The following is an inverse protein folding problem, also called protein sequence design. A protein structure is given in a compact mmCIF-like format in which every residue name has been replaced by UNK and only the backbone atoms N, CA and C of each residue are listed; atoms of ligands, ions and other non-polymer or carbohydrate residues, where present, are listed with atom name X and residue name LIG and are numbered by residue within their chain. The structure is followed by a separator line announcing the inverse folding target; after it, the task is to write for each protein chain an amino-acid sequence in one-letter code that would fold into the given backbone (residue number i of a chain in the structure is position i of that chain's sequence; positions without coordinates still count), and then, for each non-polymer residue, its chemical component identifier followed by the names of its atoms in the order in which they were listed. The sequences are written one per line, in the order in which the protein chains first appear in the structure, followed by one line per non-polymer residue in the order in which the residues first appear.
data_IF_013885024733
#
_entry.id   IF_013885024733
#
_cell.length_a   1.000
_cell.length_b   1.000
_cell.length_c   1.000
_cell.angle_alpha   90.00
_cell.angle_beta   90.00
_cell.angle_gamma   90.00
#
_symmetry.space_group_name_H-M   'P 1'
#
loop_
_entity.id
_entity.type
_entity.pdbx_description
1 polymer ?
#
# COMPACT_ATOMS: atom_id res chain seq x y z
N UNK A 1 -3.15 8.53 -25.75
CA UNK A 1 -3.52 7.26 -25.32
C UNK A 1 -2.93 7.13 -23.56
N UNK A 2 -3.46 7.20 -22.80
CA UNK A 2 -2.85 7.05 -20.98
C UNK A 2 -1.83 5.64 -20.84
N UNK A 3 -0.92 6.05 -20.50
CA UNK A 3 -0.21 5.12 -20.35
C UNK A 3 -0.62 4.33 -18.97
N UNK A 4 -0.88 2.62 -19.09
CA UNK A 4 -1.93 2.37 -17.85
C UNK A 4 -0.80 1.51 -17.42
N UNK A 5 0.68 2.29 -17.83
CA UNK A 5 1.36 0.95 -16.73
C UNK A 5 1.93 2.01 -15.56
N UNK A 6 2.42 1.21 -13.96
CA UNK A 6 2.69 2.21 -12.88
C UNK A 6 3.66 1.59 -12.90
N UNK A 7 5.16 2.27 -12.16
CA UNK A 7 6.26 2.19 -12.05
C UNK A 7 6.62 2.29 -10.59
N UNK A 8 7.04 1.53 -9.59
CA UNK A 8 6.67 1.71 -8.39
C UNK A 8 8.10 0.69 -7.45
N UNK A 9 8.30 1.09 -6.57
CA UNK A 9 9.50 0.82 -5.97
C UNK A 9 8.55 0.85 -4.45
N UNK A 10 9.17 0.11 -3.53
CA UNK A 10 8.19 -0.43 -2.29
C UNK A 10 9.25 -0.68 -1.28
N UNK A 11 9.31 -0.39 -0.14
CA UNK A 11 10.64 -0.48 0.88
C UNK A 11 9.27 -0.42 2.13
N UNK A 12 9.99 -1.81 2.72
CA UNK A 12 9.53 -1.81 4.49
C UNK A 12 10.45 -1.49 5.54
N UNK A 13 9.60 -0.74 6.42
CA UNK A 13 9.97 0.22 7.17
C UNK A 13 9.27 -0.68 8.76
N UNK A 14 10.16 -0.83 9.71
CA UNK A 14 10.18 -1.18 10.62
C UNK A 14 9.00 -0.44 11.66
N UNK A 15 9.45 0.69 11.79
CA UNK A 15 8.91 1.88 12.46
C UNK A 15 8.17 3.77 11.43
N UNK A 16 7.09 4.05 11.99
CA UNK A 16 6.91 5.07 11.29
C UNK A 16 7.55 6.21 11.56
N UNK A 17 7.91 7.34 10.45
CA UNK A 17 8.83 8.49 11.29
C UNK A 17 7.48 9.64 12.07
N UNK A 18 7.85 9.75 12.62
CA UNK A 18 6.72 10.25 13.41
C UNK A 18 6.79 11.90 12.86
N UNK A 19 7.88 12.67 12.36
CA UNK A 19 8.10 13.89 12.05
C UNK A 19 7.25 14.19 10.46
N UNK A 20 6.68 12.60 10.25
CA UNK A 20 5.65 12.93 8.66
C UNK A 20 4.57 12.80 9.25
N UNK A 21 3.86 13.15 10.43
CA UNK A 21 3.06 13.01 11.04
C UNK A 21 2.27 14.31 11.17
N UNK A 22 2.05 15.32 10.00
CA UNK A 22 1.62 16.86 9.96
C UNK A 22 0.36 17.18 11.14
N UNK A 23 -0.36 15.80 11.33
CA UNK A 23 -1.32 16.17 12.48
C UNK A 23 -2.67 16.11 11.61
N UNK A 24 -2.63 16.60 10.18
CA UNK A 24 -3.77 16.66 9.39
C UNK A 24 -3.93 14.75 9.57
N UNK A 25 -5.26 14.45 8.80
CA UNK A 25 -6.22 13.37 8.87
C UNK A 25 -5.27 12.70 7.26
N UNK A 26 -4.32 11.66 7.79
CA UNK A 26 -4.05 10.39 6.81
C UNK A 26 -5.13 10.19 5.91
N UNK A 27 -5.00 9.78 4.26
CA UNK A 27 -5.82 9.07 3.21
C UNK A 27 -5.94 8.31 3.78
N UNK A 28 -7.10 7.59 4.60
CA UNK A 28 -7.60 6.38 5.09
C UNK A 28 -8.13 5.25 3.86
N UNK A 29 -7.58 4.20 4.03
CA UNK A 29 -8.17 3.39 2.59
C UNK A 29 -8.75 2.12 3.00
N UNK A 30 -9.90 1.71 2.52
CA UNK A 30 -10.46 0.88 2.51
C UNK A 30 -10.40 0.08 1.58
N UNK A 31 -9.87 -0.93 1.04
CA UNK A 31 -10.11 -1.86 -0.29
C UNK A 31 -10.21 -3.54 0.11
N UNK A 32 -10.95 -3.89 -1.11
CA UNK A 32 -11.36 -5.33 -1.37
C UNK A 32 -10.98 -5.71 -2.71
N UNK A 33 -10.06 -7.21 -2.92
CA UNK A 33 -10.09 -7.64 -4.15
C UNK A 33 -10.82 -8.75 -4.39
N UNK A 34 -11.74 -8.70 -5.67
CA UNK A 34 -12.58 -9.74 -6.12
C UNK A 34 -11.69 -10.87 -7.05
N UNK A 35 -10.91 -10.54 -7.76
CA UNK A 35 -9.71 -11.10 -8.38
C UNK A 35 -8.45 -11.07 -8.07
N UNK A 36 -8.06 -12.14 -7.22
CA UNK A 36 -6.20 -11.97 -6.69
C UNK A 36 -5.77 -13.15 -7.00
N UNK A 37 -5.22 -13.44 -8.64
CA UNK A 37 -4.94 -14.76 -9.11
C UNK A 37 -3.84 -14.39 -9.98
N UNK A 38 -2.33 -15.31 -9.83
CA UNK A 38 -1.19 -15.29 -10.86
C UNK A 38 -0.77 -13.67 -10.60
N UNK A 39 -0.92 -12.94 -9.78
CA UNK A 39 -0.24 -11.54 -9.81
C UNK A 39 -1.47 -10.58 -10.94
N UNK A 40 -2.76 -11.18 -11.13
CA UNK A 40 -3.63 -10.45 -11.41
C UNK A 40 -5.02 -10.16 -10.45
N UNK A 41 -5.24 -8.69 -10.62
CA UNK A 41 -6.17 -8.42 -9.37
C UNK A 41 -7.18 -7.45 -10.36
N UNK A 42 -8.95 -7.74 -9.33
CA UNK A 42 -9.49 -6.52 -9.28
C UNK A 42 -9.96 -6.12 -7.77
N UNK A 43 -9.49 -4.87 -7.94
CA UNK A 43 -9.38 -4.30 -6.88
C UNK A 43 -10.86 -2.97 -6.50
N UNK A 44 -11.50 -3.14 -5.84
CA UNK A 44 -12.45 -1.94 -5.53
C UNK A 44 -11.68 -1.33 -3.72
N UNK A 45 -11.07 0.23 -4.26
CA UNK A 45 -10.85 1.12 -3.04
C UNK A 45 -11.74 2.40 -2.97
N UNK A 46 -11.84 2.59 -1.80
CA UNK A 46 -12.15 3.79 -1.30
C UNK A 46 -11.31 4.66 0.19
N UNK A 47 -11.54 5.80 -0.19
CA UNK A 47 -10.77 6.65 0.25
C UNK A 47 -11.49 7.52 0.98
N UNK A 48 -11.06 8.32 2.18
CA UNK A 48 -11.18 9.20 3.10
C UNK A 48 -9.90 10.33 3.63
N UNK A 49 -10.61 11.35 3.70
CA UNK A 49 -8.92 12.22 4.11
C UNK A 49 -9.12 13.49 5.11
N UNK A 50 -10.55 13.05 6.05
CA UNK A 50 -11.06 13.76 7.12
C UNK A 50 -11.18 12.58 8.32
N UNK A 51 -10.74 11.58 8.21
CA UNK A 51 -11.17 10.63 9.58
C UNK A 51 -9.65 10.14 9.72
N UNK A 52 -9.16 9.95 10.95
CA UNK A 52 -8.22 9.09 12.04
C UNK A 52 -8.34 8.10 11.78
N UNK A 53 -8.16 6.77 11.50
CA UNK A 53 -8.28 5.60 12.85
C UNK A 53 -7.24 4.58 13.00
N UNK A 54 -6.85 4.62 14.39
CA UNK A 54 -5.38 4.32 15.01
C UNK A 54 -5.11 2.42 14.45
N UNK A 55 -4.44 2.75 13.38
CA UNK A 55 -3.82 1.70 12.76
C UNK A 55 -3.30 0.25 13.73
N UNK A 56 -4.12 -0.62 14.45
CA UNK A 56 -3.82 -1.47 15.30
C UNK A 56 -4.59 -2.94 15.19
N UNK A 57 -4.49 -3.79 15.93
CA UNK A 57 -5.30 -5.48 15.74
C UNK A 57 -6.87 -4.99 15.27
N UNK A 58 -7.09 -4.19 16.34
CA UNK A 58 -8.48 -3.62 16.14
C UNK A 58 -9.05 -2.59 15.48
N UNK A 59 -8.46 -2.58 14.08
CA UNK A 59 -9.11 -1.27 12.85
C UNK A 59 -9.37 -2.44 12.12
N UNK A 60 -10.95 -2.71 12.37
CA UNK A 60 -11.84 -3.39 11.30
C UNK A 60 -12.23 -2.55 10.26
N UNK A 61 -12.05 -3.00 8.87
CA UNK A 61 -12.35 -1.99 7.37
C UNK A 61 -13.80 -2.15 7.41
N UNK A 62 -14.72 -3.26 7.54
CA UNK A 62 -16.06 -3.32 7.60
C UNK A 62 -16.97 -2.54 8.51
N UNK A 63 -16.27 -2.62 9.58
CA UNK A 63 -17.09 -1.64 10.77
C UNK A 63 -16.39 -0.37 10.69
N UNK A 64 -15.67 -0.22 10.13
CA UNK A 64 -15.10 1.41 9.89
C UNK A 64 -16.08 2.04 8.95
N UNK A 65 -15.94 1.17 7.74
CA UNK A 65 -16.66 1.28 6.52
C UNK A 65 -18.22 1.99 6.75
N UNK A 66 -18.77 0.99 7.52
CA UNK A 66 -20.31 1.23 7.58
C UNK A 66 -20.66 2.63 8.89
N UNK A 67 -19.22 2.57 9.76
CA UNK A 67 -19.59 3.94 10.82
C UNK A 67 -19.66 5.10 10.36
N UNK A 68 -18.30 5.01 9.35
CA UNK A 68 -18.13 6.62 8.77
C UNK A 68 -18.52 6.61 6.92
N UNK A 69 -19.39 6.23 6.79
CA UNK A 69 -20.10 6.06 5.21
C UNK A 69 -19.98 6.81 4.83
N UNK A 70 -20.94 8.49 5.44
CA UNK A 70 -20.31 9.19 4.47
C UNK A 70 -19.31 10.24 4.20
N UNK A 71 -18.46 9.46 4.78
CA UNK A 71 -17.06 10.39 4.46
C UNK A 71 -16.34 9.62 3.83
N UNK A 72 -16.86 8.87 2.90
CA UNK A 72 -15.85 7.85 2.04
C UNK A 72 -16.81 8.64 0.65
N UNK A 73 -16.33 9.55 -0.05
CA UNK A 73 -16.49 10.38 -1.14
C UNK A 73 -15.40 9.87 -2.38
N UNK A 74 -14.55 8.97 -2.19
CA UNK A 74 -13.93 9.02 -3.40
C UNK A 74 -13.77 7.32 -3.55
N UNK A 75 -13.68 6.75 -4.47
CA UNK A 75 -14.32 5.34 -4.92
C UNK A 75 -13.19 5.17 -5.98
N UNK A 76 -12.60 3.61 -6.45
CA UNK A 76 -12.01 3.67 -7.71
C UNK A 76 -12.33 1.62 -7.80
N UNK A 77 -12.32 1.71 -9.14
CA UNK A 77 -12.27 0.67 -9.54
C UNK A 77 -10.87 0.31 -10.48
N UNK A 78 -10.01 -1.12 -10.30
CA UNK A 78 -9.23 -0.80 -10.58
C UNK A 78 -8.87 -2.95 -11.13
N UNK A 79 -8.20 -2.53 -12.62
CA UNK A 79 -7.84 -3.46 -12.97
C UNK A 79 -6.26 -3.88 -12.56
N UNK A 80 -5.82 -4.85 -12.43
CA UNK A 80 -4.35 -4.87 -12.73
C UNK A 80 -3.48 -6.24 -13.02
N UNK A 81 -2.54 -6.19 -13.46
CA UNK A 81 -1.89 -7.12 -14.51
C UNK A 81 -0.69 -7.91 -13.92
N UNK A 82 0.31 -8.69 -14.01
CA UNK A 82 1.57 -9.32 -12.98
C UNK A 82 2.38 -8.06 -13.23
N UNK A 83 2.80 -7.80 -11.64
CA UNK A 83 4.28 -6.91 -11.88
C UNK A 83 5.72 -7.56 -11.87
N UNK A 84 5.95 -6.76 -12.35
CA UNK A 84 7.44 -7.71 -12.93
C UNK A 84 8.45 -5.83 -13.15
N UNK A 85 9.50 -6.36 -12.16
CA UNK A 85 11.03 -5.22 -12.35
C UNK A 85 10.01 -3.37 -11.70
N UNK A 86 9.28 -3.56 -10.61
CA UNK A 86 8.49 -2.63 -9.80
C UNK A 86 7.42 -2.46 -11.13
N UNK A 87 7.33 -2.62 -11.99
CA UNK A 87 6.23 -2.26 -13.37
C UNK A 87 5.08 -3.04 -13.41
N UNK A 88 3.89 -2.29 -13.51
CA UNK A 88 2.17 -3.19 -13.94
C UNK A 88 1.73 -2.59 -14.45
N UNK A 89 0.76 -3.13 -15.31
CA UNK A 89 -0.66 -2.44 -16.05
C UNK A 89 -1.47 -2.31 -14.78
N UNK A 90 -1.78 -1.76 -14.67
CA UNK A 90 -2.53 -0.59 -13.74
C UNK A 90 -3.71 -0.03 -14.49
N UNK A 91 -4.84 -0.34 -14.35
CA UNK A 91 -6.43 0.73 -15.17
C UNK A 91 -7.11 0.97 -14.15
N UNK A 92 -7.12 2.39 -13.69
CA UNK A 92 -8.27 2.88 -12.40
C UNK A 92 -9.47 4.01 -13.13
N UNK A 93 -10.36 3.60 -12.60
CA UNK A 93 -11.21 4.59 -13.07
C UNK A 93 -12.49 4.60 -11.94
N UNK A 94 -13.11 5.70 -11.85
CA UNK A 94 -13.82 6.64 -10.22
C UNK A 94 -15.40 5.85 -10.18
N UNK A 95 -15.61 5.71 -9.50
CA UNK A 95 -16.94 5.26 -9.64
C UNK A 95 -17.78 5.31 -8.33
N UNK A 96 -19.37 5.02 -8.15
CA UNK A 96 -19.84 6.11 -7.06
C UNK A 96 -19.74 5.18 -5.81
N UNK A 97 -19.47 6.12 -4.56
CA UNK A 97 -18.79 5.82 -3.44
C UNK A 97 -19.73 4.93 -2.89
N UNK A 98 -21.32 5.00 -3.13
CA UNK A 98 -22.38 4.20 -2.61
C UNK A 98 -22.45 2.82 -2.81
N UNK A 99 -22.37 2.70 -4.80
CA UNK A 99 -21.91 1.50 -4.87
C UNK A 99 -20.72 0.79 -4.85
N UNK A 100 -19.40 0.98 -4.70
CA UNK A 100 -18.05 0.86 -4.25
C UNK A 100 -18.15 0.24 -3.10
N UNK A 101 -18.67 1.23 -1.49
CA UNK A 101 -19.54 0.58 -0.43
C UNK A 101 -19.80 -0.91 0.05
N UNK A 102 -20.68 -0.68 -1.01
CA UNK A 102 -21.91 -2.06 -1.30
C UNK A 102 -21.21 -3.29 -1.70
N UNK A 103 -20.01 -2.68 -2.92
CA UNK A 103 -18.58 -3.77 -3.31
C UNK A 103 -18.29 -4.78 -2.13
N UNK A 104 -17.64 -3.49 -1.34
CA UNK A 104 -16.43 -4.00 -0.27
C UNK A 104 -17.22 -4.39 0.48
N UNK A 105 -18.48 -4.28 1.37
CA UNK A 105 -19.44 -5.29 2.23
C UNK A 105 -19.85 -6.68 1.21
N UNK A 106 -19.12 -7.39 0.25
CA UNK A 106 -19.55 -8.38 -0.13
C UNK A 106 -18.33 -8.85 -0.53
N UNK A 107 -17.05 -8.03 -0.81
CA UNK A 107 -15.44 -8.98 -1.37
C UNK A 107 -14.90 -9.35 -0.35
N UNK A 108 -15.43 -10.27 0.92
CA UNK A 108 -14.48 -10.67 1.96
C UNK A 108 -14.09 -9.46 3.39
N UNK A 109 -12.53 -10.06 3.41
CA UNK A 109 -12.10 -9.15 4.17
C UNK A 109 -10.96 -8.16 3.78
N UNK A 110 -11.80 -6.76 3.98
CA UNK A 110 -10.74 -5.67 3.96
C UNK A 110 -9.72 -5.63 3.91
N UNK A 111 -8.37 -4.99 3.36
CA UNK A 111 -7.28 -4.16 4.06
C UNK A 111 -7.76 -2.80 4.01
N UNK A 112 -7.47 -2.73 5.32
CA UNK A 112 -7.67 -1.13 5.86
C UNK A 112 -6.16 -0.85 6.12
N UNK A 113 -6.13 0.72 5.76
CA UNK A 113 -4.55 1.37 6.28
C UNK A 113 -4.41 2.88 6.15
N UNK A 114 -3.87 3.73 6.84
CA UNK A 114 -3.71 5.11 6.58
C UNK A 114 -2.24 5.05 5.74
N UNK A 115 -2.64 6.31 4.40
CA UNK A 115 -1.48 6.36 3.58
C UNK A 115 -0.94 8.11 4.17
N UNK A 116 0.19 8.07 4.31
CA UNK A 116 0.66 9.60 4.45
C UNK A 116 1.49 9.80 3.22
N UNK A 117 1.19 11.02 2.60
CA UNK A 117 2.26 11.15 1.51
C UNK A 117 3.03 12.33 1.73
N UNK A 118 4.48 12.22 1.62
CA UNK A 118 5.69 13.19 2.25
C UNK A 118 6.22 13.18 0.73
N UNK A 119 6.93 14.54 1.04
CA UNK A 119 7.68 15.00 -0.42
C UNK A 119 9.47 14.94 0.18
N UNK A 120 10.15 14.01 0.03
CA UNK A 120 11.46 13.38 1.03
C UNK A 120 12.95 13.86 -0.95
N UNK A 121 13.67 14.71 -0.81
CA UNK A 121 13.88 15.20 -1.18
C UNK A 121 13.77 15.66 -3.12
N UNK A 122 13.69 14.70 -4.10
CA UNK A 122 13.25 14.57 -5.11
C UNK A 122 12.08 13.93 -5.63
N UNK A 123 11.46 13.28 -4.45
CA UNK A 123 10.39 12.30 -4.85
C UNK A 123 9.08 12.58 -3.75
N UNK A 124 8.31 11.84 -4.45
CA UNK A 124 7.03 12.00 -3.10
C UNK A 124 6.60 10.29 -2.77
N UNK A 125 6.66 10.22 -1.71
CA UNK A 125 6.41 9.12 -1.34
C UNK A 125 5.34 9.24 -0.52
N UNK A 126 4.16 7.72 -0.31
CA UNK A 126 3.76 6.99 0.04
C UNK A 126 3.48 6.02 1.41
N UNK A 127 3.58 6.78 2.00
CA UNK A 127 3.98 5.47 3.32
C UNK A 127 2.61 5.36 4.26
N UNK A 128 2.40 3.84 3.68
CA UNK A 128 1.12 2.97 4.16
C UNK A 128 1.34 2.60 5.57
N UNK A 129 0.48 2.90 6.71
CA UNK A 129 0.75 1.87 7.74
C UNK A 129 -1.09 0.97 7.95
N UNK A 130 -0.87 -0.38 7.95
CA UNK A 130 -1.51 -1.09 7.78
C UNK A 130 -2.46 -1.57 9.38
N UNK A 131 -3.89 -1.97 9.54
CA UNK A 131 -4.36 -2.06 10.37
C UNK A 131 -4.47 -3.70 10.11
N UNK A 132 -5.65 -4.20 11.15
CA UNK A 132 -6.37 -5.74 11.59
C UNK A 132 -5.21 -6.42 11.18
N UNK A 133 -5.54 -7.76 10.16
CA UNK A 133 -4.68 -8.39 10.04
C UNK A 133 -3.26 -8.26 9.83
N UNK A 134 -3.21 -6.92 8.68
CA UNK A 134 -1.91 -6.66 8.56
C UNK A 134 -1.72 -5.43 9.45
N UNK A 135 -1.87 -5.44 10.74
CA UNK A 135 -1.27 -4.29 12.02
C UNK A 135 0.24 -4.76 11.87
N UNK A 136 0.78 -3.54 12.27
CA UNK A 136 2.50 -3.96 12.41
C UNK A 136 3.55 -3.55 11.33
N UNK A 137 2.82 -3.81 10.49
CA UNK A 137 3.27 -3.60 8.73
C UNK A 137 3.16 -2.25 8.24
N UNK A 138 4.33 -1.31 8.20
CA UNK A 138 4.45 -0.18 7.33
C UNK A 138 5.33 -0.31 5.85
N UNK A 139 4.48 0.12 5.03
CA UNK A 139 5.41 0.04 3.81
C UNK A 139 5.77 1.63 3.33
N UNK A 140 6.87 1.95 3.01
CA UNK A 140 7.30 3.45 1.51
C UNK A 140 6.84 3.03 0.45
N UNK A 141 6.43 4.00 -0.19
CA UNK A 141 6.42 3.58 -1.78
C UNK A 141 6.65 4.80 -2.60
N UNK A 142 7.35 4.75 -3.41
CA UNK A 142 7.92 5.91 -4.50
C UNK A 142 7.23 5.33 -5.82
N UNK A 143 6.38 6.35 -6.21
CA UNK A 143 5.76 5.93 -7.56
C UNK A 143 6.59 7.15 -8.64
N UNK A 144 6.26 6.85 -9.84
CA UNK A 144 6.93 7.63 -10.75
C UNK A 144 5.79 7.15 -12.33
N UNK A 145 5.73 9.07 -13.49
CA UNK A 145 5.37 8.14 -14.58
C UNK A 145 6.40 6.97 -15.39
N UNK A 146 7.31 6.95 -15.01
CA UNK A 146 8.45 6.29 -15.92
C UNK A 146 9.42 5.70 -15.05
N UNK A 147 10.22 4.89 -15.26
CA UNK A 147 10.90 3.50 -14.00
C UNK A 147 11.40 4.19 -13.41
N UNK A 148 11.02 3.54 -11.98
CA UNK A 148 11.79 4.29 -10.44
C UNK A 148 13.11 4.15 -10.61
N UNK A 149 14.77 5.02 -11.40
CA UNK A 149 15.38 4.33 -11.20
C UNK A 149 16.39 5.60 -9.96
N UNK A 150 17.70 5.14 -9.74
CA UNK A 150 18.37 6.57 -9.12
C UNK A 150 17.63 6.84 -8.36
N UNK A 151 17.21 6.38 -7.21
CA UNK A 151 16.19 6.71 -6.22
C UNK A 151 17.16 7.14 -5.07
N UNK A 152 17.05 8.36 -4.30
CA UNK A 152 17.31 8.31 -2.81
C UNK A 152 16.22 7.77 -1.50
N UNK A 153 17.08 6.85 -1.10
CA UNK A 153 15.69 6.03 -0.53
C UNK A 153 16.34 6.45 1.41
N UNK A 154 15.28 7.29 1.90
CA UNK A 154 15.21 7.59 3.16
C UNK A 154 15.55 6.72 4.31
N UNK A 155 16.63 6.88 5.75
CA UNK A 155 17.05 5.92 6.47
C UNK A 155 16.23 5.59 6.78
N UNK A 156 14.98 5.89 6.97
CA UNK A 156 13.91 4.93 7.90
C UNK A 156 13.62 3.53 7.22
N UNK A 157 13.79 3.81 5.67
CA UNK A 157 13.45 2.28 4.62
C UNK A 157 14.48 1.20 5.10
N UNK A 158 14.04 0.46 5.34
CA UNK A 158 14.64 -0.98 6.24
C UNK A 158 15.18 -1.93 5.03
N UNK A 159 14.36 -2.32 3.77
CA UNK A 159 14.61 -3.41 3.32
C UNK A 159 13.66 -2.93 2.07
N UNK A 160 14.36 -3.01 0.93
CA UNK A 160 13.47 -3.51 -0.33
C UNK A 160 12.68 -4.05 -0.86
N UNK A 161 11.43 -4.11 -0.89
CA UNK A 161 10.49 -5.61 -1.10
C UNK A 161 9.53 -5.30 -2.56
N UNK A 162 10.21 -4.50 -3.49
CA UNK A 162 9.68 -4.32 -5.02
C UNK A 162 9.06 -5.48 -5.36
N UNK A 163 10.19 -6.32 -5.45
CA UNK A 163 9.57 -7.89 -6.19
C UNK A 163 9.01 -8.94 -5.30
N UNK A 164 9.06 -8.71 -3.96
CA UNK A 164 8.08 -9.55 -3.21
C UNK A 164 6.48 -9.51 -3.13
N UNK A 165 6.37 -10.58 -3.48
CA UNK A 165 4.85 -10.65 -3.71
C UNK A 165 4.21 -10.55 -2.82
N UNK A 166 4.96 -11.17 -1.32
CA UNK A 166 4.25 -11.24 0.03
C UNK A 166 3.54 -9.53 0.17
N UNK A 167 4.09 -8.51 -0.02
CA UNK A 167 4.51 -7.21 0.09
C UNK A 167 3.28 -6.78 -0.75
N UNK A 168 2.37 -6.84 -1.43
CA UNK A 168 1.42 -6.07 -2.99
C UNK A 168 0.35 -6.40 -1.70
N UNK A 169 -0.48 -5.41 -2.37
CA UNK A 169 -1.47 -5.13 -1.52
C UNK A 169 -2.57 -6.51 -1.63
N UNK A 170 -3.25 -6.89 -3.23
CA UNK A 170 -2.79 -8.63 -3.52
C UNK A 170 -2.51 -9.66 -2.80
N UNK A 171 -1.22 -9.75 -2.54
CA UNK A 171 -0.72 -10.33 -1.73
C UNK A 171 -1.20 -10.47 -0.42
N UNK A 172 -0.95 -9.51 0.32
CA UNK A 172 -1.83 -8.99 1.99
C UNK A 172 -3.23 -9.59 2.04
N UNK A 173 -4.08 -9.60 0.47
CA UNK A 173 -5.63 -9.90 0.85
C UNK A 173 -5.50 -11.65 0.50
N UNK A 174 -4.84 -11.55 0.03
CA UNK A 174 -4.38 -13.57 -0.27
C UNK A 174 -3.86 -13.73 1.35
N UNK A 175 -2.72 -13.38 1.50
CA UNK A 175 -2.31 -14.11 2.80
C UNK A 175 -1.68 -13.19 3.66
N UNK A 176 -2.73 -12.43 4.93
CA UNK A 176 -2.49 -11.54 5.72
C UNK A 176 -1.42 -11.30 6.33
N UNK A 177 -0.46 -10.23 6.70
CA UNK A 177 1.35 -10.18 7.39
C UNK A 177 0.69 -11.20 8.38
N UNK A 178 0.14 -11.10 9.49
CA UNK A 178 -0.03 -11.40 10.68
C UNK A 178 0.24 -13.31 9.83
N UNK A 179 0.38 -13.33 9.46
CA UNK A 179 0.64 -15.40 9.21
C UNK A 179 1.86 -15.27 8.68
N UNK A 180 2.81 -14.56 8.52
CA UNK A 180 3.89 -15.08 8.17
C UNK A 180 4.98 -13.51 8.30
N UNK A 181 4.96 -12.63 9.52
CA UNK A 181 5.57 -11.26 9.71
C UNK A 181 7.15 -12.14 10.40
N UNK A 182 6.50 -13.08 11.67
CA UNK A 182 7.63 -13.50 11.83
C UNK A 182 9.00 -14.38 11.02
N UNK A 183 7.82 -15.13 10.14
CA UNK A 183 9.17 -15.77 9.56
C UNK A 183 9.83 -14.30 8.12
N UNK A 184 9.58 -13.14 8.34
CA UNK A 184 9.63 -12.34 7.74
C UNK A 184 11.14 -11.63 8.61
N UNK A 185 10.42 -11.31 9.61
CA UNK A 185 11.67 -10.87 10.58
C UNK A 185 12.51 -11.61 10.92
N UNK A 186 12.50 -12.86 11.24
CA UNK A 186 13.97 -13.88 11.19
C UNK A 186 14.50 -13.83 9.71
N UNK A 187 14.01 -14.04 8.58
CA UNK A 187 14.08 -13.88 6.88
C UNK A 187 15.39 -12.23 6.75
N UNK A 188 15.03 -11.32 7.53
CA UNK A 188 15.30 -9.67 7.76
C UNK A 188 16.81 -9.95 8.81
N UNK A 189 16.23 -10.10 9.95
CA UNK A 189 17.82 -10.33 10.53
C UNK A 189 18.64 -11.15 10.21
N UNK A 190 18.19 -12.28 9.40
CA UNK A 190 18.98 -13.33 8.69
C UNK A 190 20.30 -11.92 7.56
N UNK A 191 19.43 -11.26 6.24
CA UNK A 191 20.22 -10.99 5.87
C UNK A 191 20.11 -9.39 5.89
N UNK A 192 19.72 -8.96 6.55
CA UNK A 192 19.76 -7.21 7.13
C UNK A 192 19.29 -6.58 6.05
N UNK A 193 19.60 -5.43 6.12
CA UNK A 193 19.13 -4.14 5.20
C UNK A 193 19.81 -4.58 3.80
N UNK A 194 18.92 -4.33 2.94
CA UNK A 194 18.54 -4.79 1.73
C UNK A 194 18.48 -3.97 0.56
N UNK A 195 18.64 -2.98 -0.42
CA UNK A 195 18.17 -2.27 -1.70
C UNK A 195 18.67 -3.18 -3.27
N UNK A 196 17.75 -3.71 -3.85
CA UNK A 196 18.16 -3.70 -5.09
C UNK A 196 18.88 -2.68 -6.17
N UNK A 197 19.62 -3.64 -6.49
CA UNK A 197 20.62 -2.82 -7.46
C UNK A 197 20.19 -2.76 -9.42
N UNK A 198 18.96 -3.37 -9.09
CA UNK A 198 18.43 -3.53 -10.86
C UNK A 198 17.73 -1.92 -11.15
N UNK A 199 17.42 -1.31 -10.64
CA UNK A 199 16.88 -0.04 -10.46
C UNK A 199 18.00 1.21 -10.48
N UNK A 200 19.34 1.06 -11.25
CA UNK A 200 20.37 2.01 -11.12
C UNK A 200 21.10 2.26 -9.75
N UNK A 201 21.76 3.01 -9.30
CA UNK A 201 22.43 3.71 -8.35
C UNK A 201 21.76 4.23 -7.58
N UNK A 202 20.97 3.73 -6.24
CA UNK A 202 20.50 4.19 -4.92
C UNK A 202 21.62 4.94 -4.45
N UNK A 203 21.20 6.03 -3.56
CA UNK A 203 21.67 6.91 -2.78
C UNK A 203 20.68 6.35 -1.51
N UNK A 204 21.34 6.75 -0.19
CA UNK A 204 21.09 6.59 0.89
C UNK A 204 21.02 8.20 2.06
N UNK A 205 19.67 8.49 2.55
CA UNK A 205 19.57 9.67 3.25
C UNK A 205 20.01 9.29 5.03
#
# INVERSE_FOLDING_TARGET
MSDDFQYERRFFCREFPVEYDDGDAPTLIVQSYFVHQDGFALRIRLRSRDIRVPMGPQADGLTTLMQYREHFSEAFVTVQGNAVGGTRYEAERTIDANIAIELVLRGGTPIIKNRYSVWLGEDGWEIDVFGANNSGLILAQVERSSPVTNLTIPSFCTAEVTEDQRFYNDGLASKPFITWRDDYYEELERYGAHFSQLFGRNRME
#
